data_IF_746150406295
#
_entry.id   IF_746150406295
#
_cell.length_a   1.000
_cell.length_b   1.000
_cell.length_c   1.000
_cell.angle_alpha   90.00
_cell.angle_beta   90.00
_cell.angle_gamma   90.00
#
_symmetry.space_group_name_H-M   'P 1'
#
loop_
_entity.id
_entity.type
_entity.pdbx_description
1 polymer ?
#
# COMPACT_ATOMS: atom_id res chain seq x y z
N UNK A 1 11.74 5.16 0.37
CA UNK A 1 11.04 6.04 -0.14
C UNK A 1 12.17 6.96 -0.83
N UNK A 2 12.97 6.54 -1.82
CA UNK A 2 13.58 7.64 -2.68
C UNK A 2 13.68 7.70 -4.05
N UNK A 3 12.37 7.26 -4.04
CA UNK A 3 12.22 7.28 -6.03
C UNK A 3 10.51 7.83 -6.16
N UNK A 4 9.91 7.73 -5.31
CA UNK A 4 8.67 8.87 -5.67
C UNK A 4 8.19 9.51 -5.18
N UNK A 5 8.84 10.46 -4.41
CA UNK A 5 8.47 11.64 -2.87
C UNK A 5 7.38 12.36 -3.45
N UNK A 6 6.46 12.12 -4.98
CA UNK A 6 5.30 13.24 -4.94
C UNK A 6 3.88 12.28 -4.55
N UNK A 7 4.42 10.83 -4.01
CA UNK A 7 3.53 9.87 -3.95
C UNK A 7 3.27 9.78 -2.53
N UNK A 8 3.78 10.64 -2.09
CA UNK A 8 4.09 11.15 -0.33
C UNK A 8 3.42 12.47 0.00
N UNK A 9 1.98 12.63 -0.11
CA UNK A 9 1.10 13.65 0.30
C UNK A 9 1.01 14.15 1.62
N UNK A 10 1.21 15.30 2.28
CA UNK A 10 0.59 15.51 3.81
C UNK A 10 -0.02 17.00 3.91
N UNK A 11 -0.81 16.59 4.17
CA UNK A 11 -1.80 17.97 5.22
C UNK A 11 -1.13 18.39 6.39
N UNK A 12 -1.31 19.84 6.15
CA UNK A 12 -0.44 20.92 6.37
C UNK A 12 -1.33 22.03 7.52
N UNK A 13 -1.63 22.18 8.50
CA UNK A 13 -2.81 22.62 8.66
C UNK A 13 -1.87 24.06 9.32
N UNK A 14 -2.54 25.35 9.56
CA UNK A 14 -1.73 26.23 9.67
C UNK A 14 -1.23 26.84 11.21
N UNK A 15 -2.31 26.24 12.08
CA UNK A 15 -2.29 26.11 13.72
C UNK A 15 -1.71 24.95 14.19
N UNK A 16 -1.86 24.09 13.49
CA UNK A 16 -1.05 22.33 14.04
C UNK A 16 -0.46 21.95 13.44
N UNK A 17 0.05 22.33 12.37
CA UNK A 17 0.88 21.16 11.57
C UNK A 17 0.45 20.55 10.80
N UNK A 18 1.24 19.42 10.53
CA UNK A 18 1.00 17.88 10.07
C UNK A 18 -0.28 17.13 10.85
N UNK A 19 -1.49 17.04 10.20
CA UNK A 19 -2.34 16.87 10.50
C UNK A 19 -2.96 15.30 9.76
N UNK A 20 -1.76 15.11 8.90
CA UNK A 20 -2.33 13.67 8.07
C UNK A 20 -1.33 13.48 7.26
N UNK A 21 -1.76 12.31 6.40
CA UNK A 21 -0.90 12.07 4.91
C UNK A 21 -1.24 10.94 4.47
N UNK A 22 -1.29 11.17 3.18
CA UNK A 22 -1.85 9.76 2.28
C UNK A 22 -0.17 9.61 1.56
N UNK A 23 -0.23 8.61 1.06
CA UNK A 23 1.39 7.38 0.68
C UNK A 23 0.84 6.45 -0.25
N UNK A 24 1.80 6.07 -1.03
CA UNK A 24 1.60 4.45 -2.47
C UNK A 24 3.06 4.91 -2.66
N UNK A 25 2.71 3.67 -4.30
CA UNK A 25 3.85 3.36 -4.73
C UNK A 25 3.39 3.12 -6.36
N UNK A 26 4.44 3.19 -7.26
CA UNK A 26 4.13 2.27 -8.19
C UNK A 26 4.28 1.01 -8.74
N UNK A 27 3.71 0.40 -9.09
CA UNK A 27 3.72 -0.94 -9.16
C UNK A 27 4.87 -1.66 -10.51
N UNK A 28 6.09 -0.99 -10.47
CA UNK A 28 6.97 -1.18 -11.53
C UNK A 28 7.81 -2.51 -10.77
N UNK A 29 7.29 -3.86 -11.74
CA UNK A 29 7.41 -5.04 -10.51
C UNK A 29 9.44 -5.03 -10.60
N UNK A 30 9.35 -5.24 -11.72
CA UNK A 30 11.18 -6.05 -11.31
C UNK A 30 12.01 -5.31 -10.65
N UNK A 31 12.23 -4.09 -11.19
CA UNK A 31 13.38 -3.00 -10.84
C UNK A 31 13.56 -3.04 -9.11
N UNK A 32 12.71 -2.24 -8.45
CA UNK A 32 12.75 -2.09 -7.69
C UNK A 32 13.17 -3.25 -6.16
N UNK A 33 12.78 -4.10 -6.68
CA UNK A 33 12.85 -5.50 -5.47
C UNK A 33 14.16 -6.01 -5.49
N UNK A 34 14.02 -6.38 -6.91
CA UNK A 34 15.61 -6.92 -7.60
C UNK A 34 16.75 -5.40 -7.03
N UNK A 35 16.75 -4.61 -7.13
CA UNK A 35 17.19 -3.07 -7.11
C UNK A 35 17.89 -3.21 -5.47
N UNK A 36 16.51 -3.02 -4.16
CA UNK A 36 16.87 -3.56 -3.45
C UNK A 36 17.41 -4.26 -3.13
N UNK A 37 16.99 -5.96 -3.39
CA UNK A 37 17.86 -7.24 -3.19
C UNK A 37 19.37 -6.89 -3.62
N UNK A 38 19.44 -6.76 -4.70
CA UNK A 38 20.81 -6.17 -5.01
C UNK A 38 21.85 -5.52 -4.33
N UNK A 39 21.62 -4.34 -3.98
CA UNK A 39 21.96 -3.21 -3.44
C UNK A 39 22.09 -3.72 -1.90
N UNK A 40 21.30 -4.13 -1.23
CA UNK A 40 21.63 -4.41 -0.16
C UNK A 40 21.39 -5.98 0.63
N UNK A 41 22.13 -6.86 -0.62
CA UNK A 41 22.33 -8.24 -0.52
C UNK A 41 23.41 -8.44 0.70
N UNK A 42 24.47 -7.55 0.87
CA UNK A 42 25.47 -8.44 1.85
C UNK A 42 24.95 -7.90 2.95
N UNK A 43 24.38 -6.40 3.20
CA UNK A 43 23.67 -5.98 4.46
C UNK A 43 22.49 -7.16 4.90
N UNK A 44 21.73 -7.25 3.97
CA UNK A 44 20.68 -8.27 4.73
C UNK A 44 21.69 -10.08 4.92
N UNK A 45 22.48 -9.85 4.05
CA UNK A 45 22.91 -11.58 4.51
C UNK A 45 23.79 -11.50 6.03
N UNK A 46 24.53 -10.26 5.98
CA UNK A 46 25.13 -9.94 7.46
C UNK A 46 24.29 -10.01 8.61
N UNK A 47 23.29 -9.31 8.85
CA UNK A 47 22.20 -8.85 9.49
C UNK A 47 21.33 -10.22 9.71
N UNK A 48 20.81 -11.17 9.13
CA UNK A 48 20.73 -12.27 9.05
C UNK A 48 21.50 -13.27 9.82
N UNK A 49 22.50 -12.94 9.33
CA UNK A 49 23.90 -14.15 9.71
C UNK A 49 24.17 -13.57 11.37
N UNK A 50 24.32 -12.57 11.62
CA UNK A 50 24.22 -11.68 13.16
C UNK A 50 22.85 -12.10 13.74
N UNK A 51 22.00 -11.71 13.45
CA UNK A 51 20.59 -12.40 14.12
C UNK A 51 20.51 -13.82 14.39
N UNK A 52 21.36 -14.84 13.79
CA UNK A 52 21.44 -16.09 13.64
C UNK A 52 22.59 -16.19 14.68
N UNK A 53 23.51 -15.85 15.09
CA UNK A 53 24.09 -15.95 16.35
C UNK A 53 24.03 -16.06 17.08
N UNK A 54 22.97 -14.41 17.13
CA UNK A 54 22.75 -14.68 18.68
C UNK A 54 22.34 -15.23 19.44
N UNK A 55 21.20 -15.96 18.91
CA UNK A 55 20.88 -17.52 19.84
C UNK A 55 19.38 -17.00 20.35
N UNK A 56 18.84 -15.54 20.11
CA UNK A 56 17.64 -15.61 20.46
C UNK A 56 16.38 -16.03 19.80
N UNK A 57 15.75 -17.19 20.73
CA UNK A 57 14.73 -17.83 20.74
C UNK A 57 13.82 -17.52 20.34
N UNK A 58 13.52 -16.29 20.43
CA UNK A 58 11.96 -15.48 19.66
C UNK A 58 12.15 -15.33 18.37
N UNK A 59 13.42 -14.99 18.25
CA UNK A 59 13.47 -14.75 16.62
C UNK A 59 13.79 -15.63 16.08
N UNK A 60 14.18 -16.88 16.13
CA UNK A 60 14.28 -18.60 15.73
C UNK A 60 12.46 -18.55 15.41
N UNK A 61 11.68 -18.20 16.93
CA UNK A 61 10.54 -18.75 16.48
C UNK A 61 9.62 -18.13 15.15
N UNK A 62 9.76 -16.71 15.45
CA UNK A 62 9.11 -15.64 13.98
C UNK A 62 9.65 -16.41 12.83
N UNK A 63 10.71 -16.58 12.80
CA UNK A 63 11.28 -16.86 11.21
C UNK A 63 11.33 -18.07 10.99
N UNK A 64 11.08 -19.33 12.13
CA UNK A 64 10.19 -20.40 11.81
C UNK A 64 8.94 -20.39 11.90
N UNK A 65 8.09 -19.39 11.68
CA UNK A 65 6.68 -19.36 11.91
C UNK A 65 6.62 -18.59 10.48
N UNK A 66 7.32 -18.06 9.65
CA UNK A 66 7.40 -17.19 8.45
C UNK A 66 7.22 -18.38 7.04
N UNK A 67 8.09 -19.60 7.34
CA UNK A 67 8.63 -20.58 6.31
C UNK A 67 7.61 -21.89 7.07
N UNK A 68 6.82 -22.13 8.08
CA UNK A 68 6.15 -22.59 8.37
C UNK A 68 5.03 -21.90 7.92
N UNK A 69 4.78 -21.11 7.83
CA UNK A 69 3.49 -20.34 6.75
C UNK A 69 3.74 -20.31 5.31
N UNK A 70 3.46 -21.67 5.09
CA UNK A 70 3.28 -21.40 3.42
C UNK A 70 2.08 -20.31 2.90
N UNK A 71 2.38 -19.18 2.37
CA UNK A 71 1.14 -18.02 2.14
C UNK A 71 0.21 -19.20 1.34
N UNK A 72 -0.30 -19.60 2.18
CA UNK A 72 -1.89 -20.17 1.52
C UNK A 72 -2.44 -18.96 0.29
N UNK A 73 -1.84 -20.01 -0.81
CA UNK A 73 -2.22 -19.87 -2.29
C UNK A 73 -3.58 -18.61 -1.72
N UNK A 74 -3.19 -17.56 -1.89
CA UNK A 74 -4.42 -16.71 -1.35
C UNK A 74 -6.15 -16.37 -2.18
N UNK A 75 -6.78 -17.22 -1.89
CA UNK A 75 -7.90 -17.51 -3.29
C UNK A 75 -8.42 -16.10 -3.31
N UNK A 76 -8.03 -15.41 -4.07
CA UNK A 76 -8.55 -14.04 -4.34
C UNK A 76 -9.66 -14.45 -5.53
N UNK A 77 -11.20 -14.09 -4.79
CA UNK A 77 -11.80 -14.15 -5.83
C UNK A 77 -12.15 -12.88 -6.44
N UNK A 78 -12.05 -12.93 -8.12
CA UNK A 78 -12.24 -11.08 -8.85
C UNK A 78 -14.07 -11.22 -8.81
N UNK A 79 -14.34 -10.13 -8.30
CA UNK A 79 -15.46 -9.69 -8.14
C UNK A 79 -15.70 -9.01 -9.39
N UNK A 80 -14.41 -8.08 -10.09
CA UNK A 80 -14.90 -7.43 -11.28
C UNK A 80 -13.34 -6.88 -11.96
N UNK A 81 -13.87 -7.81 -13.11
CA UNK A 81 -12.60 -7.93 -14.14
C UNK A 81 -12.24 -6.21 -15.19
N UNK A 82 -13.50 -6.07 -14.85
CA UNK A 82 -13.13 -4.50 -16.10
C UNK A 82 -12.11 -3.81 -16.43
N UNK A 83 -10.91 -3.73 -15.88
CA UNK A 83 -9.62 -3.78 -15.63
C UNK A 83 -8.55 -4.15 -16.24
N UNK A 84 -8.91 -5.33 -15.74
CA UNK A 84 -7.46 -6.24 -15.59
C UNK A 84 -6.43 -6.66 -17.44
N UNK A 85 -7.12 -5.22 -18.31
CA UNK A 85 -6.34 -5.55 -19.32
C UNK A 85 -5.42 -4.63 -19.05
N UNK A 86 -5.20 -3.73 -17.92
CA UNK A 86 -4.48 -2.57 -17.79
C UNK A 86 -2.95 -3.16 -17.49
N UNK A 87 -2.25 -2.60 -18.49
CA UNK A 87 -0.69 -3.33 -17.60
C UNK A 87 -0.62 -2.91 -16.24
N UNK A 88 0.35 -4.00 -15.56
CA UNK A 88 1.07 -3.71 -14.15
C UNK A 88 2.22 -2.31 -14.11
N UNK A 89 2.50 -2.21 -15.49
CA UNK A 89 3.46 -0.67 -15.12
C UNK A 89 2.70 0.32 -15.32
N UNK A 90 1.37 0.48 -15.82
CA UNK A 90 0.03 1.39 -15.43
C UNK A 90 -0.64 1.67 -14.30
N UNK A 91 -0.05 0.52 -13.10
CA UNK A 91 -0.93 1.09 -12.35
C UNK A 91 0.01 1.22 -10.87
N UNK A 92 -0.65 2.22 -9.68
CA UNK A 92 0.01 1.99 -8.69
C UNK A 92 -1.14 2.08 -7.76
N UNK A 93 -0.43 1.33 -6.39
CA UNK A 93 -1.49 0.75 -5.10
C UNK A 93 -0.89 2.49 -4.22
N UNK A 94 -1.99 2.48 -3.54
CA UNK A 94 -2.63 3.46 -2.54
C UNK A 94 -1.84 2.56 -1.18
N UNK A 95 -1.33 3.08 -0.23
CA UNK A 95 -0.41 2.59 0.95
C UNK A 95 -1.45 2.57 1.94
N UNK A 96 -1.49 3.76 2.35
CA UNK A 96 -1.65 4.35 3.13
C UNK A 96 -2.53 5.78 3.40
N UNK A 97 -3.36 6.18 3.67
CA UNK A 97 -4.26 7.66 4.15
C UNK A 97 -4.39 7.38 5.61
N UNK A 98 -4.13 8.93 6.29
CA UNK A 98 -4.22 8.91 7.51
C UNK A 98 -4.41 10.04 7.77
N UNK A 99 -5.39 10.93 8.88
CA UNK A 99 -6.05 11.77 9.33
C UNK A 99 -6.27 11.86 11.38
N UNK A 100 -5.38 12.64 11.53
CA UNK A 100 -5.69 12.96 12.87
C UNK A 100 -7.22 12.86 13.82
N UNK A 101 -7.41 12.09 14.33
CA UNK A 101 -9.11 11.67 14.44
C UNK A 101 -10.08 13.18 14.82
N UNK A 102 -9.54 14.38 15.44
CA UNK A 102 -10.07 15.89 15.72
C UNK A 102 -9.96 16.17 14.71
N UNK A 103 -9.01 16.27 13.59
CA UNK A 103 -9.32 16.77 12.23
C UNK A 103 -9.98 16.47 11.08
N UNK A 104 -10.79 14.84 11.23
CA UNK A 104 -11.45 14.14 10.31
C UNK A 104 -12.81 14.99 9.70
N UNK A 105 -13.18 14.87 8.96
CA UNK A 105 -15.00 15.71 8.41
C UNK A 105 -14.10 16.70 8.18
N UNK A 106 -12.97 17.59 8.25
CA UNK A 106 -12.40 18.59 7.53
C UNK A 106 -11.99 18.91 5.64
N UNK A 107 -12.19 17.42 5.38
CA UNK A 107 -12.28 17.90 4.08
C UNK A 107 -10.54 17.23 3.77
N UNK A 108 -9.21 16.90 4.82
CA UNK A 108 -8.28 17.01 4.90
C UNK A 108 -7.52 15.60 4.05
N UNK A 109 -8.70 14.82 4.02
CA UNK A 109 -8.21 13.28 3.58
C UNK A 109 -8.64 13.54 1.90
N UNK A 110 -9.47 14.20 1.92
CA UNK A 110 -10.17 14.14 0.24
C UNK A 110 -8.72 14.97 -0.59
N UNK A 111 -8.62 16.11 -0.09
CA UNK A 111 -7.74 17.29 -0.62
C UNK A 111 -6.50 16.08 -1.16
N UNK A 112 -5.67 15.20 0.25
CA UNK A 112 -4.70 14.50 -0.03
C UNK A 112 -4.72 13.39 -0.87
N UNK A 113 -6.22 12.88 -1.46
CA UNK A 113 -6.71 12.27 -2.20
C UNK A 113 -6.58 12.37 -3.42
N UNK A 114 -7.15 14.04 -3.50
CA UNK A 114 -7.41 14.19 -5.12
C UNK A 114 -5.81 14.36 -5.53
N UNK A 115 -4.82 15.13 -4.95
CA UNK A 115 -3.47 15.43 -4.98
C UNK A 115 -2.71 13.98 -5.45
N UNK A 116 -2.78 12.51 -4.41
CA UNK A 116 -1.97 11.75 -4.48
C UNK A 116 -2.36 11.25 -5.96
N UNK A 117 -3.99 11.09 -6.05
CA UNK A 117 -4.44 10.88 -7.86
C UNK A 117 -4.39 11.18 -8.77
N UNK A 118 -4.03 12.81 -9.22
CA UNK A 118 -3.44 13.68 -10.09
C UNK A 118 -2.07 13.53 -10.42
N UNK A 119 -1.26 13.64 -8.88
CA UNK A 119 0.64 13.22 -9.31
C UNK A 119 0.49 11.05 -10.18
N UNK A 120 -0.34 10.39 -9.73
CA UNK A 120 -0.62 9.18 -10.32
C UNK A 120 -1.01 9.43 -11.69
N UNK A 121 -2.03 10.01 -12.08
CA UNK A 121 -2.61 10.51 -13.58
C UNK A 121 -0.92 11.15 -14.63
N UNK A 122 -0.31 12.09 -13.98
CA UNK A 122 0.87 12.98 -14.15
C UNK A 122 2.01 11.86 -14.69
N UNK A 123 2.34 11.25 -13.78
CA UNK A 123 3.18 9.77 -14.18
C UNK A 123 2.63 8.56 -15.21
N UNK A 124 1.73 8.72 -15.65
CA UNK A 124 0.93 8.31 -16.75
C UNK A 124 0.53 6.61 -16.01
N UNK A 125 -0.06 6.54 -14.72
CA UNK A 125 -0.35 5.44 -14.42
C UNK A 125 -2.03 5.74 -14.67
N UNK A 126 -2.94 4.95 -14.70
CA UNK A 126 -4.59 4.33 -15.41
C UNK A 126 -5.44 3.82 -13.90
N UNK A 127 -4.36 3.42 -13.48
CA UNK A 127 -5.38 2.75 -12.23
C UNK A 127 -4.54 2.93 -10.98
N UNK A 128 -5.30 3.25 -10.19
CA UNK A 128 -4.99 2.94 -8.83
C UNK A 128 -5.69 2.05 -7.96
N UNK A 129 -4.81 0.93 -7.16
CA UNK A 129 -5.55 -0.10 -6.51
C UNK A 129 -5.35 0.10 -5.12
N UNK A 130 -6.27 -0.35 -4.15
CA UNK A 130 -5.62 -0.26 -2.71
C UNK A 130 -6.47 -1.57 -1.95
N UNK A 131 -5.94 -1.83 -0.76
CA UNK A 131 -6.21 -2.75 0.16
C UNK A 131 -6.86 -2.74 1.57
N UNK A 132 -7.91 -2.68 1.93
CA UNK A 132 -8.74 -2.39 3.25
C UNK A 132 -9.21 -4.18 3.81
N UNK A 133 -8.89 -4.01 5.34
CA UNK A 133 -9.85 -4.79 6.02
C UNK A 133 -11.18 -4.93 5.91
N UNK A 134 -12.05 -6.26 5.72
CA UNK A 134 -13.05 -6.11 5.23
C UNK A 134 -13.90 -5.75 6.51
N UNK A 135 -13.46 -5.88 7.73
CA UNK A 135 -13.99 -4.86 8.79
C UNK A 135 -14.01 -3.32 8.98
N UNK A 136 -12.84 -2.88 7.99
CA UNK A 136 -12.87 -1.46 8.38
C UNK A 136 -14.06 -0.73 7.31
N UNK A 137 -14.98 -0.83 7.90
CA UNK A 137 -16.51 -0.39 7.62
C UNK A 137 -16.33 1.42 6.93
N UNK A 138 -15.60 2.24 7.81
CA UNK A 138 -15.46 3.44 7.57
C UNK A 138 -14.25 4.06 6.52
N UNK A 139 -13.34 3.10 6.17
CA UNK A 139 -12.40 2.93 5.20
C UNK A 139 -12.98 2.82 3.91
N UNK A 140 -13.82 1.82 4.07
CA UNK A 140 -14.55 0.84 2.96
C UNK A 140 -15.49 1.95 1.99
N UNK A 141 -16.57 2.53 2.90
CA UNK A 141 -17.12 4.15 2.45
C UNK A 141 -16.20 5.11 1.39
N UNK A 142 -15.31 5.58 2.49
CA UNK A 142 -14.40 6.44 1.96
C UNK A 142 -14.01 6.39 0.75
N UNK A 143 -13.66 5.25 0.64
CA UNK A 143 -12.74 4.66 -1.19
C UNK A 143 -14.25 4.74 -1.61
N UNK A 144 -15.32 4.05 -1.86
CA UNK A 144 -16.47 3.79 -2.36
C UNK A 144 -17.13 5.48 -2.71
N UNK A 145 -17.04 6.50 -1.83
CA UNK A 145 -17.28 7.85 -2.06
C UNK A 145 -16.47 8.30 -3.19
N UNK A 146 -15.21 8.08 -3.18
CA UNK A 146 -14.55 8.60 -4.22
C UNK A 146 -14.22 8.09 -5.06
N UNK A 147 -14.83 7.20 -5.50
CA UNK A 147 -14.91 6.30 -7.12
C UNK A 147 -14.27 5.37 -7.34
N UNK A 148 -13.96 4.58 -5.67
CA UNK A 148 -13.08 2.97 -6.03
C UNK A 148 -14.11 1.82 -5.42
N UNK A 149 -13.70 1.26 -7.08
CA UNK A 149 -14.80 0.35 -7.28
C UNK A 149 -14.28 -1.52 -6.35
N UNK A 150 -15.32 -2.41 -6.05
CA UNK A 150 -14.85 -3.57 -5.65
C UNK A 150 -13.82 -4.69 -6.82
N UNK A 151 -12.46 -4.73 -6.59
CA UNK A 151 -11.41 -5.15 -7.80
C UNK A 151 -11.68 -6.38 -7.19
N UNK A 152 -11.10 -7.34 -5.68
CA UNK A 152 -11.16 -9.02 -5.75
C UNK A 152 -11.38 -8.88 -3.85
N UNK A 153 -11.30 -9.94 -3.29
CA UNK A 153 -12.07 -10.08 -1.97
C UNK A 153 -10.89 -11.57 -1.52
N UNK A 154 -10.37 -11.60 -0.70
CA UNK A 154 -9.65 -12.63 -0.06
C UNK A 154 -10.15 -13.25 1.00
N UNK A 155 -11.35 -13.57 0.42
CA UNK A 155 -12.08 -14.35 2.20
C UNK A 155 -12.22 -13.59 3.00
N UNK A 156 -12.27 -13.55 3.99
CA UNK A 156 -13.19 -12.57 5.23
C UNK A 156 -11.88 -11.41 5.26
N UNK A 157 -11.09 -11.38 4.88
CA UNK A 157 -10.06 -10.77 5.90
C UNK A 157 -9.65 -9.78 4.60
N UNK A 158 -9.95 -9.88 3.81
CA UNK A 158 -9.53 -8.20 2.70
C UNK A 158 -10.48 -8.32 1.71
N UNK A 159 -10.35 -7.13 1.66
CA UNK A 159 -11.02 -6.23 -0.19
C UNK A 159 -9.67 -5.17 -0.82
N UNK A 160 -9.82 -5.90 -2.08
CA UNK A 160 -8.88 -4.81 -2.89
C UNK A 160 -10.37 -4.38 -3.63
N UNK A 161 -9.94 -2.90 -3.47
CA UNK A 161 -10.51 -1.31 -4.21
C UNK A 161 -9.76 -1.33 -5.63
N UNK A 162 -10.35 -0.82 -6.96
CA UNK A 162 -9.45 -0.01 -7.42
C UNK A 162 -10.65 0.95 -8.28
N UNK A 163 -9.62 1.83 -9.01
CA UNK A 163 -10.13 3.33 -9.62
C UNK A 163 -9.33 3.92 -10.78
N UNK A 164 -10.46 3.44 -11.63
CA UNK A 164 -9.40 4.30 -13.29
C UNK A 164 -9.24 6.07 -13.10
N UNK A 165 -8.04 6.39 -13.11
CA UNK A 165 -7.27 7.74 -13.37
C UNK A 165 -7.77 8.21 -14.54
#
# INVERSE_FOLDING_TARGET
>A
MKDNPELFVVADDEERGIVGFCMGYYMDKDDQKQNFLRNNRMRVLWKTMLLMLTGNKQTWNKMLARFKHKPSVTDWTIVNNKYEHILNNQRGDLLSVCVLPDCRGKGYAQGMMEQYLAAMKEHGRKLCLLSVKTENQRARRYYERNGFELYRTRGEEGLTYMKLL
#
